data_IF_065724365313
#
_entry.id   IF_065724365313
#
_cell.length_a   1.000
_cell.length_b   1.000
_cell.length_c   1.000
_cell.angle_alpha   90.00
_cell.angle_beta   90.00
_cell.angle_gamma   90.00
#
_symmetry.space_group_name_H-M   'P 1'
#
loop_
_entity.id
_entity.type
_entity.pdbx_description
1 polymer ?
#
# COMPACT_ATOMS: atom_id res chain seq x y z
N UNK A 1 -10.35 37.80 9.73
CA UNK A 1 -11.17 36.85 9.20
C UNK A 1 -10.41 35.11 8.55
N UNK A 2 -9.06 35.69 7.98
CA UNK A 2 -8.25 34.76 7.57
C UNK A 2 -7.47 34.35 7.95
N UNK A 3 -7.05 34.38 9.65
CA UNK A 3 -6.46 33.18 10.14
C UNK A 3 -7.07 32.60 10.98
N UNK A 4 -8.24 32.90 11.35
CA UNK A 4 -9.77 31.87 11.74
C UNK A 4 -9.42 30.82 10.84
N UNK A 5 -10.11 31.08 9.28
CA UNK A 5 -10.34 30.14 8.65
C UNK A 5 -9.00 29.24 8.15
N UNK A 6 -8.00 29.70 8.67
CA UNK A 6 -6.05 28.94 8.29
C UNK A 6 -6.43 27.94 9.29
N UNK A 7 -7.03 28.58 10.90
CA UNK A 7 -6.50 27.60 11.92
C UNK A 7 -7.38 26.73 12.14
N UNK A 8 -8.78 26.90 11.84
CA UNK A 8 -10.06 25.71 11.48
C UNK A 8 -9.36 24.88 10.60
N UNK A 9 -8.37 25.03 9.62
CA UNK A 9 -8.32 24.55 8.45
C UNK A 9 -7.32 23.24 8.70
N UNK A 10 -5.99 24.02 9.78
CA UNK A 10 -5.03 23.04 10.08
C UNK A 10 -5.46 22.10 11.40
N UNK A 11 -6.41 22.41 11.79
CA UNK A 11 -7.26 21.75 12.97
C UNK A 11 -7.74 20.48 12.49
N UNK A 12 -8.35 20.94 11.58
CA UNK A 12 -9.62 20.01 10.68
C UNK A 12 -8.38 19.12 10.70
N UNK A 13 -6.97 19.30 9.66
CA UNK A 13 -6.26 17.80 8.73
C UNK A 13 -5.67 17.48 10.22
N UNK A 14 -5.54 17.96 11.27
CA UNK A 14 -4.78 17.50 12.16
C UNK A 14 -5.05 16.14 12.84
N UNK A 15 -7.06 16.47 13.32
CA UNK A 15 -7.82 15.85 13.40
C UNK A 15 -8.07 14.36 12.49
N UNK A 16 -8.07 14.97 11.18
CA UNK A 16 -8.48 13.63 9.93
C UNK A 16 -7.12 12.82 10.23
N UNK A 17 -5.76 13.46 10.51
CA UNK A 17 -4.69 12.31 10.56
C UNK A 17 -4.69 11.41 11.97
N UNK A 18 -5.34 12.21 13.01
CA UNK A 18 -5.08 11.66 14.36
C UNK A 18 -6.07 10.72 14.18
N UNK A 19 -7.01 10.66 13.64
CA UNK A 19 -8.56 9.56 13.28
C UNK A 19 -7.21 8.49 12.33
N UNK A 20 -6.90 8.47 11.35
CA UNK A 20 -6.78 8.04 10.34
C UNK A 20 -5.17 6.79 11.50
N UNK A 21 -4.58 7.86 12.04
CA UNK A 21 -3.35 7.00 13.06
C UNK A 21 -4.03 5.97 13.81
N UNK A 22 -5.10 6.35 14.31
CA UNK A 22 -6.14 5.68 15.53
C UNK A 22 -6.59 4.25 14.93
N UNK A 23 -7.12 4.60 13.52
CA UNK A 23 -7.39 3.52 12.72
C UNK A 23 -6.44 2.58 12.30
N UNK A 24 -5.30 2.76 11.89
CA UNK A 24 -4.43 2.19 12.05
C UNK A 24 -3.89 1.34 13.04
N UNK A 25 -3.84 1.92 14.23
CA UNK A 25 -3.72 1.38 15.44
C UNK A 25 -4.21 0.58 16.18
N UNK A 26 -5.76 0.37 15.47
CA UNK A 26 -6.81 -0.32 15.76
C UNK A 26 -6.34 -1.54 14.88
N UNK A 27 -6.09 -1.33 13.52
CA UNK A 27 -6.12 -2.83 12.53
C UNK A 27 -4.60 -3.48 13.31
N UNK A 28 -3.77 -2.77 13.78
CA UNK A 28 -2.35 -3.52 14.51
C UNK A 28 -2.80 -4.30 15.54
N UNK A 29 -3.38 -3.63 16.58
CA UNK A 29 -3.75 -4.80 17.74
C UNK A 29 -4.21 -6.00 17.15
N UNK A 30 -5.54 -6.28 16.03
CA UNK A 30 -5.75 -7.29 15.60
C UNK A 30 -4.91 -8.35 14.69
N UNK A 31 -4.12 -7.78 13.71
CA UNK A 31 -2.90 -8.00 13.05
C UNK A 31 -1.55 -7.72 13.26
N UNK A 32 -0.72 -8.85 14.41
CA UNK A 32 0.74 -8.54 15.33
C UNK A 32 1.64 -8.60 13.96
N UNK A 33 1.03 -8.76 12.83
CA UNK A 33 2.49 -8.63 12.07
C UNK A 33 2.39 -7.25 10.69
N UNK A 34 1.92 -6.67 11.22
CA UNK A 34 1.33 -5.25 10.48
C UNK A 34 1.92 -4.65 11.69
N UNK A 35 2.88 -3.91 11.72
CA UNK A 35 3.58 -2.80 12.71
C UNK A 35 3.39 -1.49 12.48
N UNK A 36 3.02 -0.86 13.75
CA UNK A 36 3.17 0.89 13.17
C UNK A 36 4.49 1.16 12.44
N UNK A 37 5.50 0.26 12.80
CA UNK A 37 7.37 0.77 12.02
C UNK A 37 6.49 0.40 10.16
N UNK A 38 6.46 -0.78 9.95
CA UNK A 38 6.28 -1.19 8.74
C UNK A 38 5.45 -0.44 7.89
N UNK A 39 3.95 0.36 8.23
CA UNK A 39 2.97 1.03 7.35
C UNK A 39 3.62 2.40 7.32
N UNK A 40 4.59 3.05 8.34
CA UNK A 40 5.29 4.06 8.22
C UNK A 40 6.15 3.88 7.17
N UNK A 41 6.84 2.89 6.89
CA UNK A 41 8.26 3.20 5.85
C UNK A 41 7.64 2.76 4.68
N UNK A 42 6.63 1.67 4.59
CA UNK A 42 5.55 1.49 2.53
C UNK A 42 5.37 2.92 2.92
N UNK A 43 4.70 3.53 3.62
CA UNK A 43 4.22 5.16 2.94
C UNK A 43 5.67 6.27 2.61
N UNK A 44 6.45 6.03 3.75
CA UNK A 44 7.93 6.85 3.37
C UNK A 44 8.74 6.44 2.20
N UNK A 45 8.77 4.83 1.61
CA UNK A 45 9.02 4.81 0.49
C UNK A 45 8.47 4.79 -0.38
N UNK A 46 7.20 4.90 -0.35
CA UNK A 46 6.11 5.26 -1.40
C UNK A 46 5.92 6.86 -1.96
N UNK A 47 6.38 7.64 -0.76
CA UNK A 47 6.56 8.75 -1.26
C UNK A 47 7.96 9.53 -1.89
N UNK A 48 9.23 8.75 -1.84
CA UNK A 48 10.15 8.58 -2.30
C UNK A 48 10.05 8.47 -3.85
N UNK A 49 9.50 7.45 -3.95
CA UNK A 49 9.12 6.62 -5.61
C UNK A 49 7.93 7.59 -5.82
N UNK A 50 6.99 8.01 -5.64
CA UNK A 50 6.22 8.90 -6.25
C UNK A 50 6.87 10.32 -6.62
N UNK A 51 7.68 11.14 -5.41
CA UNK A 51 8.34 11.99 -6.11
C UNK A 51 9.52 12.21 -7.47
N UNK A 52 10.25 10.72 -7.25
CA UNK A 52 11.21 10.68 -7.99
C UNK A 52 9.99 10.31 -9.82
N UNK A 53 9.28 9.84 -9.40
CA UNK A 53 8.53 9.36 -10.73
C UNK A 53 7.74 10.80 -10.93
N UNK A 54 7.30 11.64 -10.11
CA UNK A 54 6.79 12.84 -10.24
C UNK A 54 7.35 13.89 -11.14
N UNK A 55 8.42 14.37 -10.61
CA UNK A 55 9.71 14.97 -11.57
C UNK A 55 10.19 14.64 -12.73
N UNK A 56 10.22 12.98 -13.11
CA UNK A 56 10.86 12.35 -14.33
C UNK A 56 9.31 12.36 -15.33
N UNK A 57 8.55 12.80 -14.78
CA UNK A 57 7.52 12.76 -15.49
C UNK A 57 6.72 14.49 -15.88
N UNK A 58 7.18 15.36 -14.96
CA UNK A 58 6.95 16.90 -14.96
C UNK A 58 5.91 17.49 -14.52
N UNK A 59 5.76 16.75 -12.95
CA UNK A 59 4.17 16.77 -12.62
C UNK A 59 5.16 17.99 -12.03
N UNK A 60 3.88 18.90 -11.53
CA UNK A 60 3.58 20.30 -11.01
C UNK A 60 4.75 20.00 -9.62
N UNK A 61 5.05 21.11 -8.99
CA UNK A 61 5.29 21.10 -7.86
C UNK A 61 3.91 21.02 -6.44
N UNK A 62 3.35 21.75 -7.18
CA UNK A 62 2.05 21.84 -5.94
C UNK A 62 0.96 20.56 -6.64
N UNK A 63 0.79 20.07 -7.92
CA UNK A 63 -0.06 18.65 -7.82
C UNK A 63 0.91 17.50 -7.06
N UNK A 64 2.30 17.54 -7.02
CA UNK A 64 2.93 16.76 -6.36
C UNK A 64 2.85 16.34 -5.29
N UNK A 65 2.95 17.65 -4.41
CA UNK A 65 2.65 17.89 -2.77
C UNK A 65 1.30 17.61 -2.27
N UNK A 66 0.50 17.56 -3.29
CA UNK A 66 -1.04 17.16 -2.92
C UNK A 66 -1.23 15.58 -3.15
N UNK A 67 -0.56 15.00 -4.51
CA UNK A 67 -0.47 14.02 -4.74
C UNK A 67 0.33 13.08 -3.36
N UNK A 68 1.53 13.81 -2.84
CA UNK A 68 1.98 12.82 -2.37
C UNK A 68 1.72 12.49 -0.97
N UNK A 69 0.65 13.55 -0.47
CA UNK A 69 0.11 13.51 0.97
C UNK A 69 -0.98 12.69 0.99
N UNK A 70 -1.32 12.90 -0.54
CA UNK A 70 -2.83 11.17 -0.44
C UNK A 70 -2.18 10.29 -0.12
N UNK A 71 -1.16 10.31 -1.19
CA UNK A 71 -0.51 8.32 -1.08
C UNK A 71 0.43 8.29 -0.43
N UNK A 72 0.90 9.22 0.52
CA UNK A 72 1.42 8.75 2.08
C UNK A 72 0.31 8.04 2.79
N UNK A 73 -0.81 8.75 3.10
CA UNK A 73 -1.83 8.55 3.90
C UNK A 73 -2.39 6.80 3.10
N UNK A 74 -2.91 6.66 2.34
CA UNK A 74 -3.58 5.37 1.16
C UNK A 74 -2.48 4.49 1.42
N UNK A 75 -1.12 4.68 1.44
CA UNK A 75 -0.16 3.69 1.74
C UNK A 75 0.24 3.13 3.03
N UNK A 76 -0.42 3.72 4.18
CA UNK A 76 -0.99 3.39 5.28
C UNK A 76 -1.79 2.25 5.21
N UNK A 77 -2.44 2.55 4.95
CA UNK A 77 -3.91 2.00 5.09
C UNK A 77 -4.30 0.82 3.90
N UNK A 78 -3.13 0.60 3.09
CA UNK A 78 -3.20 -0.62 2.54
C UNK A 78 -4.17 -1.79 2.52
N UNK A 79 -3.27 -1.94 3.56
CA UNK A 79 -4.19 -3.45 4.37
C UNK A 79 -5.09 -3.72 5.64
N UNK A 80 -5.50 -2.03 5.93
CA UNK A 80 -7.00 -2.13 6.36
C UNK A 80 -7.86 -2.87 6.55
N UNK A 81 -8.33 -3.51 5.26
CA UNK A 81 -8.69 -4.84 4.70
C UNK A 81 -8.50 -5.74 5.70
N UNK A 82 -7.88 -6.24 6.32
CA UNK A 82 -7.61 -7.19 6.78
C UNK A 82 -7.94 -7.45 8.31
N UNK A 83 -9.14 -6.21 9.02
CA UNK A 83 -9.86 -6.03 10.07
C UNK A 83 -11.04 -6.93 9.76
N UNK A 84 -11.44 -7.34 8.55
CA UNK A 84 -12.74 -8.45 7.96
C UNK A 84 -11.99 -9.77 7.73
N UNK A 85 -11.03 -10.28 7.81
CA UNK A 85 -10.38 -11.31 7.50
C UNK A 85 -10.77 -12.17 8.74
N UNK A 86 -11.22 -13.53 9.40
CA UNK A 86 -11.34 -14.66 10.11
C UNK A 86 -10.20 -14.48 10.77
N UNK A 87 -9.97 -14.65 12.02
CA UNK A 87 -9.18 -14.53 12.99
C UNK A 87 -7.98 -16.05 12.94
N UNK A 88 -9.18 -17.11 12.73
CA UNK A 88 -8.21 -18.81 12.45
C UNK A 88 -7.27 -18.30 10.90
N UNK A 89 -7.66 -17.65 10.08
CA UNK A 89 -7.03 -17.49 9.00
C UNK A 89 -5.85 -16.11 9.05
N UNK A 90 -6.24 -15.29 9.68
CA UNK A 90 -5.37 -13.92 10.01
C UNK A 90 -3.67 -14.40 10.34
N UNK A 91 -4.09 -14.84 11.63
CA UNK A 91 -3.53 -15.51 12.77
C UNK A 91 -2.74 -17.01 12.68
N UNK A 92 -3.11 -17.02 11.44
CA UNK A 92 -2.62 -18.98 11.40
C UNK A 92 -1.35 -19.14 11.54
N UNK A 93 -0.37 -19.89 12.30
CA UNK A 93 0.86 -19.75 12.13
C UNK A 93 0.75 -21.36 11.03
N UNK A 94 2.00 -20.33 10.38
CA UNK A 94 2.17 -21.53 9.25
C UNK A 94 1.72 -21.09 7.36
N UNK A 95 1.79 -21.79 6.66
CA UNK A 95 1.29 -21.61 5.27
C UNK A 95 -0.26 -21.46 5.28
N UNK A 96 -1.18 -20.64 4.87
CA UNK A 96 -2.06 -20.79 4.24
C UNK A 96 -2.29 -22.14 3.23
N UNK A 97 -3.71 -22.62 3.19
CA UNK A 97 -4.03 -23.40 1.66
C UNK A 97 -4.50 -22.36 1.05
N UNK A 98 -4.98 -23.04 -0.15
CA UNK A 98 -5.16 -22.28 -1.12
C UNK A 98 -6.83 -21.93 -0.95
N UNK A 99 -7.49 -22.54 -0.14
CA UNK A 99 -9.21 -21.64 0.34
C UNK A 99 -8.44 -20.93 1.28
N UNK A 100 -8.24 -20.43 2.01
CA UNK A 100 -7.21 -19.72 3.01
C UNK A 100 -6.73 -18.48 2.36
N UNK A 101 -6.10 -18.84 1.38
CA UNK A 101 -5.17 -17.95 0.86
C UNK A 101 -6.17 -16.82 -0.04
N UNK A 102 -7.08 -17.80 -0.52
CA UNK A 102 -8.53 -16.76 -1.42
C UNK A 102 -8.94 -15.80 -0.51
N UNK A 103 -9.40 -16.32 0.90
CA UNK A 103 -10.24 -15.66 1.95
C UNK A 103 -9.08 -14.48 2.09
N UNK A 104 -7.94 -14.77 2.11
CA UNK A 104 -7.53 -13.66 2.82
C UNK A 104 -6.84 -12.62 1.39
N UNK A 105 -7.08 -12.75 0.38
CA UNK A 105 -7.06 -11.85 -0.82
C UNK A 105 -8.36 -11.28 -0.76
N UNK A 106 -9.55 -10.97 -0.19
CA UNK A 106 -10.60 -10.28 0.28
C UNK A 106 -10.51 -9.16 0.76
N UNK A 107 -9.12 -9.32 1.93
CA UNK A 107 -8.63 -8.01 2.39
C UNK A 107 -8.80 -6.96 1.67
N UNK A 108 -8.11 -6.92 0.43
CA UNK A 108 -8.08 -5.96 -0.89
C UNK A 108 -9.49 -5.23 -0.89
N UNK A 109 -10.30 -6.00 -1.57
CA UNK A 109 -11.46 -5.83 -1.98
C UNK A 109 -12.72 -5.38 -0.83
N UNK A 110 -12.33 -5.60 0.58
CA UNK A 110 -13.07 -5.36 2.10
C UNK A 110 -12.46 -4.23 2.26
N UNK A 111 -11.34 -4.05 2.55
CA UNK A 111 -10.27 -2.28 1.88
C UNK A 111 -10.66 -1.24 1.81
N UNK A 112 -10.86 -1.61 0.02
CA UNK A 112 -11.52 -1.20 -1.02
C UNK A 112 -13.10 0.14 -0.26
N UNK A 113 -13.90 -0.87 0.09
CA UNK A 113 -14.72 -0.48 0.59
C UNK A 113 -15.32 0.09 1.55
N UNK A 114 -14.15 0.04 3.19
CA UNK A 114 -14.17 1.28 3.83
C UNK A 114 -14.30 2.21 3.18
N UNK A 115 -13.64 2.74 2.14
CA UNK A 115 -13.76 4.39 1.42
C UNK A 115 -14.70 4.29 0.40
N UNK A 116 -15.89 3.48 0.30
CA UNK A 116 -17.44 3.99 0.08
C UNK A 116 -18.01 4.94 0.50
N UNK A 117 -18.77 5.36 -0.62
CA UNK A 117 -19.33 6.92 0.12
C UNK A 117 -18.94 8.14 0.62
N UNK A 118 -18.15 7.67 0.84
CA UNK A 118 -17.00 9.11 1.08
C UNK A 118 -16.16 9.63 -0.43
N UNK A 119 -16.99 11.22 -0.92
CA UNK A 119 -16.53 11.46 -2.23
C UNK A 119 -15.06 12.43 -2.05
N UNK A 120 -14.60 12.19 -1.30
CA UNK A 120 -13.21 13.15 -1.45
C UNK A 120 -11.76 12.17 -2.03
N UNK A 121 -11.05 13.18 -2.82
CA UNK A 121 -10.15 12.52 -3.77
C UNK A 121 -9.15 11.78 -3.03
N UNK A 122 -8.91 11.93 -1.13
CA UNK A 122 -8.52 11.22 -0.84
C UNK A 122 -8.97 9.79 -0.56
N UNK A 123 -10.58 9.25 -0.73
CA UNK A 123 -11.10 7.89 -0.64
C UNK A 123 -10.93 7.45 -1.81
N UNK A 124 -10.62 8.14 -3.13
CA UNK A 124 -10.26 7.66 -4.42
C UNK A 124 -9.43 6.83 -4.05
N UNK A 125 -8.10 7.52 -3.88
CA UNK A 125 -6.83 6.96 -3.67
C UNK A 125 -6.32 5.70 -3.29
N UNK A 126 -7.35 5.76 -1.97
CA UNK A 126 -7.15 4.74 -0.77
C UNK A 126 -7.60 3.84 -0.92
N UNK A 127 -9.13 4.02 -1.75
CA UNK A 127 -10.06 2.75 -2.66
C UNK A 127 -8.83 1.78 -3.58
N UNK A 128 -8.35 2.67 -4.64
CA UNK A 128 -7.59 2.47 -5.56
C UNK A 128 -6.55 1.36 -5.20
N UNK A 129 -5.75 2.51 -3.80
CA UNK A 129 -4.54 1.37 -3.39
C UNK A 129 -4.90 0.21 -2.91
N UNK A 130 -5.88 0.13 -2.01
CA UNK A 130 -6.37 -0.94 -0.69
C UNK A 130 -6.78 -2.06 -1.61
N UNK A 131 -7.22 -2.10 -2.95
CA UNK A 131 -7.69 -2.69 -4.64
C UNK A 131 -7.07 -3.63 -4.99
N UNK A 132 -5.75 -2.53 -5.22
CA UNK A 132 -4.82 -2.92 -6.35
C UNK A 132 -3.36 -3.49 -5.99
N UNK A 133 -3.31 -2.63 -4.63
CA UNK A 133 -2.06 -2.97 -4.56
C UNK A 133 -1.36 -4.60 -4.08
N UNK A 134 -1.85 -5.51 -4.76
CA UNK A 134 -1.62 -6.63 -4.71
C UNK A 134 -1.60 -7.21 -6.27
N UNK A 135 -2.08 -6.85 -7.12
CA UNK A 135 -1.83 -6.38 -8.68
C UNK A 135 -0.37 -6.67 -9.33
N UNK A 136 -0.13 -7.50 -10.65
CA UNK A 136 1.09 -7.75 -10.62
C UNK A 136 1.10 -7.33 -11.84
N UNK A 137 2.47 -6.49 -12.35
CA UNK A 137 2.85 -5.91 -13.70
C UNK A 137 1.87 -6.88 -14.81
N UNK A 138 2.53 -8.43 -14.96
CA UNK A 138 1.82 -9.49 -16.00
C UNK A 138 0.88 -9.47 -16.00
N UNK A 139 0.17 -9.08 -15.09
CA UNK A 139 -1.32 -9.61 -15.10
C UNK A 139 -1.98 -10.93 -14.40
N UNK A 140 -1.02 -11.19 -13.47
CA UNK A 140 -1.05 -12.59 -12.70
C UNK A 140 -1.48 -12.09 -11.64
N UNK A 141 -1.68 -11.10 -10.83
CA UNK A 141 -1.94 -10.33 -9.50
C UNK A 141 -3.48 -10.80 -9.24
N UNK A 142 -4.09 -9.61 -7.99
CA UNK A 142 -5.05 -9.66 -7.79
C UNK A 142 -5.56 -8.38 -6.80
N UNK A 143 -7.15 -8.14 -7.17
CA UNK A 143 -8.13 -8.98 -7.37
C UNK A 143 -9.09 -9.06 -8.81
N UNK A 144 -8.05 -8.33 -9.65
CA UNK A 144 -8.12 -8.22 -10.84
C UNK A 144 -9.17 -6.96 -11.32
N UNK A 145 -10.30 -7.25 -12.56
CA UNK A 145 -10.82 -6.27 -12.50
C UNK A 145 -12.15 -6.40 -12.23
N UNK A 146 -12.18 -5.54 -11.01
CA UNK A 146 -13.68 -5.61 -9.61
C UNK A 146 -14.26 -4.49 -9.58
N UNK A 147 -15.56 -4.61 -9.81
CA UNK A 147 -16.37 -2.87 -9.41
C UNK A 147 -16.51 -3.31 -7.82
N UNK A 148 -15.75 -2.21 -7.32
CA UNK A 148 -15.79 -2.61 -5.55
C UNK A 148 -17.52 -2.15 -4.61
N UNK A 149 -18.42 -1.71 -5.85
CA UNK A 149 -19.68 -1.28 -5.27
C UNK A 149 -20.90 -2.89 -5.43
N UNK A 150 -19.88 -3.75 -6.23
CA UNK A 150 -20.56 -4.93 -6.82
C UNK A 150 -21.13 -5.65 -5.43
N UNK A 151 -21.96 -6.39 -5.06
CA UNK A 151 -22.07 -7.30 -3.86
C UNK A 151 -21.59 -8.33 -3.93
N UNK A 152 -20.46 -8.25 -3.52
CA UNK A 152 -19.70 -9.29 -3.00
C UNK A 152 -20.42 -10.44 -2.31
N UNK A 153 -21.19 -11.46 -2.55
CA UNK A 153 -21.27 -12.83 -2.28
C UNK A 153 -19.82 -13.83 -2.15
N UNK A 154 -19.67 -14.03 -1.20
CA UNK A 154 -18.43 -14.90 -1.03
C UNK A 154 -19.18 -16.07 -1.92
N UNK A 155 -17.86 -16.65 -2.22
CA UNK A 155 -16.61 -16.19 -2.41
C UNK A 155 -16.26 -15.11 -3.78
N UNK A 156 -15.91 -13.91 -3.85
CA UNK A 156 -15.28 -13.61 -4.53
C UNK A 156 -14.17 -14.21 -4.97
N UNK A 157 -13.95 -15.59 -5.61
CA UNK A 157 -12.89 -15.81 -6.73
C UNK A 157 -12.13 -14.90 -7.12
N UNK A 158 -10.76 -14.59 -6.74
CA UNK A 158 -10.45 -13.51 -8.02
C UNK A 158 -10.02 -13.94 -9.28
N UNK A 159 -10.82 -13.21 -9.87
CA UNK A 159 -10.78 -13.95 -12.00
C UNK A 159 -9.33 -14.12 -12.24
N UNK A 160 -9.12 -15.16 -12.45
CA UNK A 160 -7.89 -15.08 -12.78
C UNK A 160 -6.78 -14.16 -13.33
N UNK A 161 -7.15 -13.22 -14.20
CA UNK A 161 -6.60 -12.16 -14.59
C UNK A 161 -6.98 -10.97 -13.76
N UNK A 162 -5.33 -10.55 -13.34
CA UNK A 162 -5.14 -9.40 -13.22
C UNK A 162 -5.51 -8.07 -13.39
N UNK A 163 -5.24 -6.98 -13.15
CA UNK A 163 -5.03 -5.76 -14.00
C UNK A 163 -3.20 -5.78 -14.63
N UNK A 164 -3.63 -5.61 -15.73
CA UNK A 164 -1.69 -5.79 -16.54
C UNK A 164 -1.39 -4.50 -16.59
N UNK A 165 0.22 -4.29 -16.39
CA UNK A 165 0.60 -2.73 -17.13
C UNK A 165 0.26 -1.35 -16.13
N UNK A 166 -0.14 -0.86 -17.42
CA UNK A 166 -0.54 0.15 -16.63
C UNK A 166 -1.97 0.48 -16.62
N UNK A 167 -2.99 -0.73 -16.45
CA UNK A 167 -4.03 -0.48 -16.33
C UNK A 167 -3.76 -0.23 -14.66
N UNK A 168 -3.34 -1.07 -13.81
CA UNK A 168 -3.03 -0.95 -12.72
C UNK A 168 -2.59 0.39 -11.96
N UNK A 169 -3.31 1.49 -11.38
CA UNK A 169 -2.92 2.51 -10.38
C UNK A 169 -2.10 2.57 -10.13
N UNK A 170 -1.41 3.83 -10.88
CA UNK A 170 -0.02 4.09 -10.62
C UNK A 170 0.57 4.40 -9.12
N UNK A 171 -0.42 4.50 -7.92
CA UNK A 171 -0.86 4.60 -6.71
C UNK A 171 -0.42 3.59 -6.23
N UNK A 172 -1.12 2.29 -6.74
CA UNK A 172 -1.20 0.73 -6.30
C UNK A 172 0.39 0.02 -6.87
N UNK A 173 0.53 0.41 -7.74
CA UNK A 173 1.77 -0.15 -8.47
C UNK A 173 3.18 0.33 -7.20
N UNK A 174 3.19 1.47 -7.08
CA UNK A 174 4.28 2.23 -5.96
C UNK A 174 4.19 1.52 -5.05
N UNK A 175 2.83 1.26 -4.17
CA UNK A 175 2.78 0.66 -2.58
C UNK A 175 2.93 -0.39 -2.70
N UNK A 176 2.37 -1.44 -3.44
CA UNK A 176 3.19 -2.89 -3.50
C UNK A 176 4.46 -3.20 -3.93
N UNK A 177 4.87 -2.17 -4.60
CA UNK A 177 6.76 -2.62 -4.94
C UNK A 177 7.31 -1.92 -3.41
N UNK A 178 6.67 -0.83 -2.83
CA UNK A 178 7.29 -0.42 -1.56
C UNK A 178 6.68 -1.37 -0.33
N UNK A 179 5.74 -2.28 -0.18
CA UNK A 179 5.23 -3.33 0.65
C UNK A 179 6.35 -4.55 0.04
N UNK A 180 6.54 -5.06 -0.89
CA UNK A 180 7.44 -6.11 -0.57
C UNK A 180 8.54 -5.77 -0.59
N UNK A 181 9.12 -4.58 -1.08
CA UNK A 181 10.56 -4.24 -0.54
C UNK A 181 10.65 -4.10 1.11
N UNK A 182 10.01 -3.64 1.85
CA UNK A 182 9.70 -3.90 3.25
C UNK A 182 9.33 -5.23 4.24
N UNK A 183 9.26 -5.85 3.20
CA UNK A 183 8.45 -7.53 3.55
C UNK A 183 9.72 -8.30 3.80
N UNK A 184 10.94 -8.11 2.28
CA UNK A 184 12.01 -8.51 2.57
C UNK A 184 12.67 -7.86 3.30
N UNK A 185 12.79 -6.53 3.65
CA UNK A 185 14.11 -5.79 4.18
C UNK A 185 14.25 -5.73 5.88
N UNK A 186 12.74 -6.18 6.14
CA UNK A 186 12.55 -6.12 7.55
C UNK A 186 12.82 -7.65 8.59
N UNK A 187 12.60 -7.47 9.69
CA UNK A 187 12.62 -8.75 10.06
C UNK A 187 11.02 -8.76 10.57
N UNK A 188 10.94 -9.61 10.46
CA UNK A 188 9.11 -10.06 11.10
C UNK A 188 8.92 -11.19 11.82
N UNK A 189 7.86 -11.02 12.94
CA UNK A 189 7.79 -12.24 13.60
C UNK A 189 8.55 -14.02 13.36
N UNK A 190 8.08 -14.30 12.05
CA UNK A 190 8.29 -15.54 11.71
C UNK A 190 10.00 -15.58 10.88
N UNK A 191 10.42 -14.43 10.41
CA UNK A 191 11.50 -14.25 9.57
C UNK A 191 12.52 -12.88 9.80
N UNK A 192 13.81 -13.57 9.31
CA UNK A 192 14.72 -12.64 9.41
C UNK A 192 14.45 -11.96 8.43
N UNK A 193 15.41 -10.22 7.94
CA UNK A 193 15.14 -9.71 7.47
C UNK A 193 16.47 -10.33 6.35
N UNK A 194 16.25 -10.25 4.85
CA UNK A 194 16.97 -10.67 3.64
C UNK A 194 18.44 -9.93 3.77
N UNK A 195 19.38 -9.94 3.64
CA UNK A 195 20.54 -9.53 2.79
C UNK A 195 20.11 -8.48 1.67
N UNK A 196 20.69 -7.01 2.04
CA UNK A 196 19.70 -6.07 1.03
C UNK A 196 20.15 -5.94 -0.48
N UNK A 197 21.59 -7.05 -0.42
CA UNK A 197 21.74 -7.20 -2.48
C UNK A 197 20.81 -8.64 -2.64
N UNK A 198 20.24 -9.28 -1.93
CA UNK A 198 19.11 -10.45 -2.09
C UNK A 198 18.20 -9.77 -2.49
N UNK A 199 17.52 -8.43 -1.54
CA UNK A 199 16.38 -8.17 -2.26
C UNK A 199 16.73 -7.45 -3.21
N UNK A 200 17.14 -6.34 -3.27
CA UNK A 200 17.62 -5.72 -4.79
C UNK A 200 17.60 -6.39 -5.96
N UNK A 201 18.19 -7.87 -6.06
CA UNK A 201 17.97 -8.85 -6.88
C UNK A 201 16.50 -9.28 -7.33
N UNK A 202 16.24 -9.55 -6.64
CA UNK A 202 14.92 -10.38 -6.27
C UNK A 202 14.07 -9.19 -6.79
N UNK A 203 14.15 -7.80 -6.75
CA UNK A 203 13.15 -6.69 -7.44
C UNK A 203 13.84 -6.22 -8.78
N UNK A 204 14.98 -6.88 -9.18
CA UNK A 204 15.30 -6.64 -10.67
C UNK A 204 15.48 -7.97 -11.40
N UNK A 205 14.80 -8.77 -10.89
CA UNK A 205 14.56 -10.16 -11.56
C UNK A 205 13.04 -10.34 -11.93
N UNK A 206 12.40 -9.69 -10.99
CA UNK A 206 10.95 -9.29 -11.02
C UNK A 206 10.17 -8.27 -11.94
N UNK A 207 11.27 -7.49 -12.53
CA UNK A 207 10.77 -6.01 -13.37
C UNK A 207 10.37 -6.90 -14.22
N UNK A 208 8.77 -5.73 -15.00
CA UNK A 208 8.25 -6.38 -15.97
C UNK A 208 7.78 -7.56 -15.55
N UNK A 209 7.51 -8.30 -14.26
CA UNK A 209 6.97 -9.57 -13.69
C UNK A 209 5.93 -9.04 -12.96
N UNK A 210 6.54 -9.05 -11.93
CA UNK A 210 5.53 -8.21 -10.89
C UNK A 210 5.56 -6.79 -10.38
N UNK A 211 6.90 -6.34 -10.96
CA UNK A 211 6.58 -5.06 -10.83
C UNK A 211 6.84 -3.77 -11.77
N UNK A 212 6.34 -2.47 -12.17
CA UNK A 212 6.22 -1.59 -12.91
C UNK A 212 8.53 -1.52 -13.27
N UNK A 213 8.89 -2.12 -14.63
CA UNK A 213 10.41 -1.72 -14.67
C UNK A 213 10.76 -0.09 -14.24
N UNK A 214 9.71 0.58 -14.58
CA UNK A 214 9.94 2.20 -14.27
C UNK A 214 9.90 2.36 -12.63
N UNK A 215 9.31 2.03 -12.34
CA UNK A 215 9.27 1.92 -10.83
C UNK A 215 10.50 1.24 -9.99
N UNK A 216 10.49 0.25 -10.27
CA UNK A 216 12.29 -0.86 -9.73
C UNK A 216 13.32 0.22 -10.68
N UNK A 217 13.33 0.68 -11.41
CA UNK A 217 14.67 1.48 -12.19
C UNK A 217 14.62 2.95 -11.29
N UNK A 218 13.53 3.27 -10.60
CA UNK A 218 13.77 4.61 -9.44
C UNK A 218 14.05 3.78 -8.39
N UNK A 219 13.52 3.11 -7.92
CA UNK A 219 13.62 2.33 -6.64
C UNK A 219 15.27 2.47 -6.23
N UNK A 220 16.21 1.76 -7.21
CA UNK A 220 17.18 1.38 -7.62
C UNK A 220 18.66 3.01 -7.42
N UNK A 221 17.52 4.02 -8.13
CA UNK A 221 18.21 5.07 -8.33
C UNK A 221 18.22 6.18 -6.98
N UNK A 222 17.27 5.67 -6.28
CA UNK A 222 16.77 6.62 -4.92
C UNK A 222 17.07 5.53 -3.66
N UNK A 223 18.61 4.19 -3.66
CA UNK A 223 18.37 3.64 -2.65
C UNK A 223 18.53 3.82 -1.44
N UNK A 224 19.58 5.32 -1.74
CA UNK A 224 20.14 5.64 -0.31
C UNK A 224 18.94 6.61 0.10
N UNK A 225 18.05 7.31 -0.55
CA UNK A 225 16.94 7.76 -0.02
C UNK A 225 15.89 6.63 1.20
N UNK A 226 15.40 5.28 0.69
CA UNK A 226 14.71 4.32 0.90
C UNK A 226 15.54 3.94 2.10
N UNK A 227 17.09 3.23 2.27
CA UNK A 227 17.81 3.11 3.35
C UNK A 227 17.64 4.45 4.55
N UNK A 228 17.61 5.81 4.21
CA UNK A 228 17.52 6.93 5.49
C UNK A 228 15.88 6.77 6.02
N UNK A 229 14.81 6.15 5.29
CA UNK A 229 13.64 6.02 5.68
C UNK A 229 13.46 4.62 6.38
N UNK A 230 14.44 2.91 5.90
CA UNK A 230 14.47 2.17 6.84
C UNK A 230 14.52 2.86 8.28
N UNK A 231 16.15 3.41 8.30
CA UNK A 231 17.14 3.74 9.30
C UNK A 231 16.22 4.98 10.20
N UNK A 232 15.18 5.65 9.81
CA UNK A 232 14.20 6.26 10.53
C UNK A 232 13.17 5.82 11.26
N UNK A 233 12.42 4.43 11.42
CA UNK A 233 11.35 3.44 11.69
C UNK A 233 12.10 2.46 12.08
N UNK A 234 12.54 2.04 12.63
CA UNK A 234 13.43 0.91 13.55
C UNK A 234 11.92 0.47 14.16
N UNK A 235 12.10 -0.99 14.64
CA UNK A 235 11.74 -2.27 15.14
C UNK A 235 12.23 -2.24 16.58
#
# INVERSE_FOLDING_TARGET
HFAGLATVAIERTAMTRALVMRMIAMAEVRDPTETGTHVQRVAGYSTVLYDAWARRHGVTDVEREKNRDRLRTAAMLHDVGKVGIPDAILKKPGRLDDAEFAHMQRHAVIGARLFRGMRTDFDDVAREVALHHHERWDGTGYPGPIEPDAELEPPVVPTRKGLKGKEIPLFARIVGLADVYDALSSKRAYKDAWPEAKVLSLLTEESGGHFDPELVEILMERIDEIRAVHDRYHD
#
